data_IF_689534941858
#
_entry.id   IF_689534941858
#
_cell.length_a   1.000
_cell.length_b   1.000
_cell.length_c   1.000
_cell.angle_alpha   90.00
_cell.angle_beta   90.00
_cell.angle_gamma   90.00
#
_symmetry.space_group_name_H-M   'P 1'
#
loop_
_entity.id
_entity.type
_entity.pdbx_description
1 polymer ?
#
# COMPACT_ATOMS: atom_id res chain seq x y z
N UNK A 1 -32.56 4.03 -58.84
CA UNK A 1 -31.71 5.39 -57.46
C UNK A 1 -33.22 5.63 -56.87
N UNK A 2 -33.23 4.86 -55.82
CA UNK A 2 -33.95 5.48 -54.63
C UNK A 2 -33.48 4.85 -53.27
N UNK A 3 -32.88 5.78 -52.42
CA UNK A 3 -32.26 5.07 -51.30
C UNK A 3 -33.29 4.50 -49.88
N UNK A 4 -32.54 3.69 -49.54
CA UNK A 4 -33.48 3.21 -48.62
C UNK A 4 -33.97 3.99 -47.30
N UNK A 5 -35.38 4.43 -46.95
CA UNK A 5 -35.30 5.17 -45.64
C UNK A 5 -35.07 5.02 -44.35
N UNK A 6 -34.72 5.70 -43.73
CA UNK A 6 -33.98 5.47 -42.56
C UNK A 6 -34.93 4.90 -41.12
N UNK A 7 -34.97 3.64 -40.95
CA UNK A 7 -35.36 3.28 -39.76
C UNK A 7 -35.13 3.93 -38.49
N UNK A 8 -36.62 4.53 -37.84
CA UNK A 8 -36.61 4.66 -36.89
C UNK A 8 -35.90 4.40 -35.59
N UNK A 9 -34.45 4.57 -34.85
CA UNK A 9 -34.41 3.58 -33.80
C UNK A 9 -35.29 4.21 -32.78
N UNK A 10 -36.65 3.06 -32.06
CA UNK A 10 -37.21 3.20 -31.03
C UNK A 10 -36.46 2.63 -29.62
N UNK A 11 -35.63 2.55 -29.86
CA UNK A 11 -34.38 2.19 -28.06
C UNK A 11 -33.90 3.20 -27.44
N UNK A 12 -33.63 4.29 -27.44
CA UNK A 12 -33.25 5.46 -26.19
C UNK A 12 -34.16 5.45 -25.57
N UNK A 13 -34.18 4.75 -24.07
CA UNK A 13 -34.79 5.70 -22.82
C UNK A 13 -34.62 6.82 -22.92
N UNK A 14 -35.21 8.01 -23.16
CA UNK A 14 -35.26 9.22 -22.70
C UNK A 14 -35.48 9.11 -21.34
N UNK A 15 -33.92 8.79 -20.38
CA UNK A 15 -34.53 9.26 -19.00
C UNK A 15 -34.13 10.70 -18.78
N UNK A 16 -34.73 11.58 -19.30
CA UNK A 16 -34.89 12.99 -18.46
C UNK A 16 -35.41 12.93 -17.29
N UNK A 17 -34.74 12.29 -16.57
CA UNK A 17 -34.86 12.45 -15.44
C UNK A 17 -34.28 13.80 -14.63
N UNK A 18 -34.78 14.84 -15.18
CA UNK A 18 -35.02 15.98 -14.35
C UNK A 18 -34.50 16.24 -12.79
N UNK A 19 -33.34 15.72 -12.31
CA UNK A 19 -32.80 16.09 -11.46
C UNK A 19 -32.83 17.28 -10.59
N UNK A 20 -34.04 18.06 -10.27
CA UNK A 20 -33.45 18.97 -8.80
C UNK A 20 -31.88 19.06 -8.38
N UNK A 21 -30.91 19.14 -9.03
CA UNK A 21 -29.56 19.04 -8.43
C UNK A 21 -29.62 19.90 -7.47
N UNK A 22 -29.74 19.95 -6.15
CA UNK A 22 -29.11 20.85 -4.80
C UNK A 22 -27.89 20.13 -5.28
N UNK A 23 -27.16 21.44 -6.66
CA UNK A 23 -25.60 20.88 -6.42
C UNK A 23 -24.91 20.70 -4.97
N UNK A 24 -24.66 19.68 -4.06
CA UNK A 24 -24.37 19.42 -3.37
C UNK A 24 -22.86 19.14 -3.31
N UNK A 25 -22.07 20.43 -3.20
CA UNK A 25 -20.73 20.64 -3.59
C UNK A 25 -20.29 19.82 -2.21
N UNK A 26 -19.63 18.17 -2.63
CA UNK A 26 -19.59 17.71 -1.51
C UNK A 26 -17.49 18.34 -0.88
N UNK A 27 -17.25 19.07 -1.69
CA UNK A 27 -15.95 19.31 -1.22
C UNK A 27 -16.05 20.57 -0.35
N UNK A 28 -16.91 21.69 -0.66
CA UNK A 28 -17.53 22.65 -0.29
C UNK A 28 -18.03 21.94 1.39
N UNK A 29 -18.69 21.41 1.81
CA UNK A 29 -18.89 20.56 2.64
C UNK A 29 -17.96 19.86 3.45
N UNK A 30 -16.81 19.42 3.06
CA UNK A 30 -15.48 18.78 3.47
C UNK A 30 -14.88 19.68 4.18
N UNK A 31 -14.51 20.84 3.59
CA UNK A 31 -13.50 22.06 4.15
C UNK A 31 -14.16 22.83 5.39
N UNK A 32 -15.51 22.61 5.46
CA UNK A 32 -16.54 23.58 6.05
C UNK A 32 -16.15 22.16 7.77
N UNK A 33 -16.52 21.09 7.59
CA UNK A 33 -16.23 19.95 8.33
C UNK A 33 -14.97 20.18 9.21
N UNK A 34 -13.78 19.89 8.31
CA UNK A 34 -12.43 19.91 8.80
C UNK A 34 -12.08 21.40 9.19
N UNK A 35 -12.59 22.30 9.34
CA UNK A 35 -12.71 23.53 10.10
C UNK A 35 -12.95 23.61 11.18
N UNK A 36 -14.54 22.63 11.58
CA UNK A 36 -15.25 22.40 12.79
C UNK A 36 -14.66 21.32 13.32
N UNK A 37 -14.07 20.04 12.57
CA UNK A 37 -13.51 18.80 13.51
C UNK A 37 -12.40 19.48 14.52
N UNK A 38 -11.77 20.48 13.69
CA UNK A 38 -10.26 21.24 13.94
C UNK A 38 -10.79 22.24 15.29
N UNK A 39 -12.03 22.50 14.98
CA UNK A 39 -12.58 23.57 16.39
C UNK A 39 -13.24 22.89 17.62
N UNK A 40 -13.55 21.68 17.59
CA UNK A 40 -14.48 20.85 18.70
C UNK A 40 -13.80 19.58 18.69
N UNK A 41 -12.57 19.61 18.19
CA UNK A 41 -11.59 18.33 18.77
C UNK A 41 -10.55 19.26 19.87
N UNK A 42 -10.63 20.86 19.68
CA UNK A 42 -9.78 22.01 20.25
C UNK A 42 -10.34 21.91 22.31
N UNK A 43 -10.30 21.86 23.24
CA UNK A 43 -10.43 21.82 24.27
C UNK A 43 -11.41 23.71 24.66
N UNK A 44 -10.88 24.24 23.46
CA UNK A 44 -11.12 25.99 23.59
C UNK A 44 -12.68 26.01 23.40
N UNK A 45 -13.29 25.14 22.60
CA UNK A 45 -14.88 25.34 22.31
C UNK A 45 -15.76 25.31 23.60
N UNK A 46 -15.25 24.09 24.02
CA UNK A 46 -15.73 23.52 25.85
C UNK A 46 -15.87 24.72 26.52
N UNK A 47 -14.41 25.29 26.93
CA UNK A 47 -14.37 26.33 27.32
C UNK A 47 -15.09 27.54 27.13
N UNK A 48 -15.04 28.20 25.64
CA UNK A 48 -16.29 29.26 25.64
C UNK A 48 -17.35 28.66 25.63
N UNK A 49 -18.22 27.42 25.66
CA UNK A 49 -19.30 26.94 25.80
C UNK A 49 -19.55 27.05 26.94
N UNK A 50 -18.69 26.32 28.24
CA UNK A 50 -19.40 26.71 29.89
C UNK A 50 -18.87 28.26 30.21
N UNK A 51 -17.90 29.22 29.76
CA UNK A 51 -18.23 30.40 29.82
C UNK A 51 -19.85 31.41 29.51
N UNK A 52 -20.44 30.90 28.48
CA UNK A 52 -21.32 31.45 27.74
C UNK A 52 -22.73 30.70 28.94
N UNK A 53 -22.67 29.63 28.78
CA UNK A 53 -23.61 28.97 30.05
C UNK A 53 -23.54 29.69 31.32
N UNK A 54 -22.11 30.20 32.29
CA UNK A 54 -21.90 30.43 33.19
C UNK A 54 -22.36 32.32 33.20
N UNK A 55 -22.21 32.83 32.25
CA UNK A 55 -22.31 34.45 31.69
C UNK A 55 -23.94 34.36 31.87
N UNK A 56 -25.12 33.52 31.18
CA UNK A 56 -26.53 33.29 31.23
C UNK A 56 -26.74 33.17 32.39
N UNK A 57 -26.67 32.15 33.31
CA UNK A 57 -27.48 32.10 34.52
C UNK A 57 -26.71 33.17 35.17
N UNK A 58 -25.81 33.79 35.34
CA UNK A 58 -25.16 34.98 36.02
C UNK A 58 -25.85 35.82 35.64
N UNK A 59 -26.39 36.33 34.58
CA UNK A 59 -27.39 37.17 33.68
C UNK A 59 -28.75 37.00 34.21
N UNK A 60 -29.44 35.86 34.62
CA UNK A 60 -30.43 35.30 34.83
C UNK A 60 -30.83 35.48 36.24
N UNK A 61 -29.70 35.59 37.18
CA UNK A 61 -29.85 35.36 38.63
C UNK A 61 -29.80 37.15 38.64
N UNK A 62 -29.46 37.76 37.95
CA UNK A 62 -29.45 39.46 38.26
C UNK A 62 -30.66 39.92 37.71
N UNK A 63 -30.95 39.81 36.08
CA UNK A 63 -32.29 39.66 35.93
C UNK A 63 -33.59 39.17 36.11
N UNK A 64 -33.54 38.78 37.24
CA UNK A 64 -34.84 37.92 38.15
C UNK A 64 -35.65 39.10 38.66
N UNK A 65 -35.44 40.18 38.58
CA UNK A 65 -36.90 41.48 38.87
C UNK A 65 -37.05 41.70 37.65
N UNK A 66 -36.86 40.72 36.25
CA UNK A 66 -37.49 41.26 34.67
C UNK A 66 -38.12 40.16 34.69
N UNK A 67 -38.33 38.82 35.62
CA UNK A 67 -38.86 37.58 35.06
C UNK A 67 -38.61 36.91 34.42
N UNK A 68 -37.60 37.00 33.34
CA UNK A 68 -37.01 36.94 31.74
C UNK A 68 -37.12 35.40 31.46
N UNK A 69 -36.61 34.77 32.56
CA UNK A 69 -36.45 33.20 32.00
C UNK A 69 -36.38 32.35 33.94
N UNK A 70 -37.63 32.66 34.46
CA UNK A 70 -37.22 32.05 35.72
C UNK A 70 -37.22 30.17 36.36
N UNK A 71 -36.37 29.94 37.43
CA UNK A 71 -36.05 28.77 37.85
C UNK A 71 -37.35 27.61 37.22
N UNK A 72 -37.17 26.60 36.36
CA UNK A 72 -36.33 26.47 35.82
C UNK A 72 -35.19 26.58 33.88
N UNK A 73 -35.22 27.74 33.99
CA UNK A 73 -34.58 28.01 32.89
C UNK A 73 -34.87 27.42 31.72
N UNK A 74 -35.83 27.65 31.62
CA UNK A 74 -37.38 27.23 30.10
C UNK A 74 -36.32 27.39 28.63
N UNK A 75 -35.93 28.66 28.59
CA UNK A 75 -35.11 28.88 27.50
C UNK A 75 -33.94 28.75 27.22
N UNK A 76 -33.04 28.47 28.46
CA UNK A 76 -31.54 27.64 28.09
C UNK A 76 -31.92 26.32 27.83
N UNK A 77 -32.69 25.52 28.86
CA UNK A 77 -32.82 24.00 28.21
C UNK A 77 -33.65 23.87 26.88
N UNK A 78 -34.23 24.68 26.46
CA UNK A 78 -34.68 24.63 25.08
C UNK A 78 -33.56 24.84 23.90
N UNK A 79 -32.86 25.77 24.17
CA UNK A 79 -31.70 26.28 23.29
C UNK A 79 -30.91 24.96 23.19
N UNK A 80 -30.99 24.56 24.55
CA UNK A 80 -29.54 23.34 24.82
C UNK A 80 -30.52 21.76 23.64
N UNK A 81 -31.38 21.93 24.07
CA UNK A 81 -32.60 20.73 23.27
C UNK A 81 -32.11 20.79 21.63
N UNK A 82 -31.76 22.04 21.27
CA UNK A 82 -32.19 22.53 19.50
C UNK A 82 -30.41 22.25 19.60
N UNK A 83 -29.80 22.78 20.22
CA UNK A 83 -28.32 22.47 19.90
C UNK A 83 -27.87 21.06 20.02
N UNK A 84 -28.74 20.21 20.89
CA UNK A 84 -27.97 18.49 20.58
C UNK A 84 -28.66 17.69 19.26
N UNK A 85 -30.01 18.72 19.06
CA UNK A 85 -30.83 18.20 17.70
C UNK A 85 -30.55 18.23 16.38
N UNK A 86 -29.60 19.44 16.54
CA UNK A 86 -28.59 19.95 15.65
C UNK A 86 -26.95 19.25 14.81
N UNK A 87 -26.56 19.07 16.40
CA UNK A 87 -25.22 18.23 16.42
C UNK A 87 -25.40 16.88 16.12
N UNK A 88 -26.65 16.31 16.18
CA UNK A 88 -26.46 14.53 15.60
C UNK A 88 -26.14 14.70 14.05
N UNK A 89 -27.03 15.73 13.31
CA UNK A 89 -26.73 15.57 11.39
C UNK A 89 -25.28 15.56 11.78
N UNK A 90 -25.09 16.86 11.94
CA UNK A 90 -23.68 17.69 11.72
C UNK A 90 -22.86 16.55 12.33
N UNK A 91 -22.43 15.63 13.54
CA UNK A 91 -21.62 14.30 13.39
C UNK A 91 -21.74 13.71 12.79
N UNK A 92 -22.84 13.09 12.12
CA UNK A 92 -23.21 12.02 10.82
C UNK A 92 -22.69 11.98 9.96
N UNK A 93 -22.86 13.55 9.50
CA UNK A 93 -21.62 14.18 8.20
C UNK A 93 -20.49 13.68 8.86
N UNK A 94 -20.28 14.35 9.47
CA UNK A 94 -18.42 14.03 10.00
C UNK A 94 -17.45 12.98 9.76
N UNK A 95 -18.73 11.90 10.67
CA UNK A 95 -18.37 10.88 10.68
C UNK A 95 -18.25 9.96 9.47
N UNK A 96 -19.51 9.90 8.55
CA UNK A 96 -19.26 9.17 7.35
C UNK A 96 -18.16 9.45 6.32
N UNK A 97 -17.70 10.91 6.61
CA UNK A 97 -16.63 11.77 5.49
C UNK A 97 -15.22 10.91 6.61
N UNK A 98 -15.24 10.95 7.78
CA UNK A 98 -14.14 10.04 8.18
C UNK A 98 -13.79 9.02 7.90
N UNK A 99 -15.27 8.17 8.31
CA UNK A 99 -14.94 6.46 7.42
C UNK A 99 -14.80 6.25 6.06
N UNK A 100 -15.15 7.61 4.68
CA UNK A 100 -14.81 7.25 3.82
C UNK A 100 -13.35 7.57 3.60
N UNK A 101 -12.58 8.04 4.10
CA UNK A 101 -11.39 8.54 4.13
C UNK A 101 -10.52 7.20 5.17
N UNK A 102 -11.13 6.51 5.68
CA UNK A 102 -10.42 5.56 6.52
C UNK A 102 -10.28 4.13 5.79
N UNK A 103 -11.31 4.05 5.32
CA UNK A 103 -11.94 3.04 3.95
C UNK A 103 -10.67 3.03 2.89
N UNK A 104 -10.54 4.31 2.11
CA UNK A 104 -9.65 4.18 0.91
C UNK A 104 -8.05 4.18 1.54
N UNK A 105 -7.86 4.93 3.08
CA UNK A 105 -6.45 4.47 3.29
C UNK A 105 -6.24 2.64 3.84
N UNK A 106 -7.61 1.92 4.28
CA UNK A 106 -7.58 0.82 4.40
C UNK A 106 -7.25 -0.32 3.15
N UNK A 107 -8.19 0.69 2.12
CA UNK A 107 -7.76 -0.25 0.37
C UNK A 107 -6.71 0.12 0.09
N UNK A 108 -5.76 1.54 -0.18
CA UNK A 108 -4.60 1.26 -0.14
C UNK A 108 -3.56 0.42 0.47
N UNK A 109 -3.51 0.61 1.80
CA UNK A 109 -3.00 -0.50 2.82
C UNK A 109 -2.49 -1.76 2.70
N UNK A 110 -3.71 -2.28 1.82
CA UNK A 110 -4.26 -3.39 1.77
C UNK A 110 -3.55 -3.50 0.03
N UNK A 111 -3.78 -3.14 -0.31
CA UNK A 111 -3.09 -2.74 -2.04
C UNK A 111 -1.28 -2.97 -1.48
N UNK A 112 -0.64 -2.20 -1.28
CA UNK A 112 0.87 -2.07 -0.80
C UNK A 112 1.41 -3.39 -0.08
N UNK A 113 0.57 -3.98 0.88
CA UNK A 113 0.59 -5.19 1.54
C UNK A 113 1.04 -6.20 0.45
N UNK A 114 -0.56 -6.32 -0.19
CA UNK A 114 -0.25 -7.34 -1.52
C UNK A 114 0.79 -7.21 -2.26
N UNK A 115 1.60 -5.80 -2.69
CA UNK A 115 2.51 -6.04 -3.59
C UNK A 115 4.07 -6.39 -2.75
N UNK A 116 4.14 -5.77 -1.39
CA UNK A 116 5.49 -6.23 -0.75
C UNK A 116 5.38 -8.24 -0.66
N UNK A 117 3.97 -8.71 -0.20
CA UNK A 117 4.15 -10.01 -0.35
C UNK A 117 4.74 -10.63 -1.60
N UNK A 118 3.83 -10.01 -2.68
CA UNK A 118 4.37 -10.53 -3.82
C UNK A 118 5.50 -10.28 -4.45
N UNK A 119 6.10 -8.93 -4.14
CA UNK A 119 7.81 -8.94 -4.08
C UNK A 119 8.36 -9.89 -3.58
N UNK A 120 8.04 -9.84 -2.35
CA UNK A 120 9.20 -10.95 -1.31
C UNK A 120 9.08 -12.40 -1.99
N UNK A 121 7.75 -12.73 -2.01
CA UNK A 121 7.85 -14.01 -3.35
C UNK A 121 8.39 -14.37 -3.91
N UNK A 122 8.92 -13.16 -5.28
CA UNK A 122 9.45 -13.09 -6.05
C UNK A 122 11.15 -13.18 -5.86
N UNK A 123 11.18 -12.18 -4.94
CA UNK A 123 12.64 -12.06 -4.39
C UNK A 123 13.07 -13.38 -3.45
N UNK A 124 12.44 -14.46 -2.67
CA UNK A 124 12.61 -15.58 -2.25
C UNK A 124 12.61 -16.56 -3.30
N UNK A 125 11.73 -16.41 -4.54
CA UNK A 125 12.09 -17.45 -5.76
C UNK A 125 13.54 -17.16 -6.12
N UNK A 126 13.87 -15.55 -6.73
CA UNK A 126 15.39 -15.26 -6.98
C UNK A 126 16.73 -15.83 -6.31
N UNK A 127 16.30 -15.92 -4.90
CA UNK A 127 17.38 -16.15 -3.90
C UNK A 127 17.36 -17.73 -3.99
N UNK A 128 16.10 -18.47 -4.45
CA UNK A 128 16.40 -19.42 -4.06
C UNK A 128 17.32 -20.56 -5.41
N UNK A 129 16.90 -19.65 -6.79
CA UNK A 129 17.49 -19.70 -7.83
C UNK A 129 18.72 -19.69 -7.88
N UNK A 130 19.08 -18.67 -7.24
CA UNK A 130 20.31 -18.06 -7.57
C UNK A 130 21.23 -19.14 -6.65
N UNK A 131 20.87 -19.54 -5.35
CA UNK A 131 21.52 -20.71 -4.45
C UNK A 131 21.76 -21.57 -5.55
N UNK A 132 20.73 -22.45 -5.55
CA UNK A 132 20.84 -23.30 -6.23
C UNK A 132 21.87 -23.17 -7.73
N UNK A 133 22.17 -22.55 -8.80
CA UNK A 133 22.89 -22.27 -9.28
C UNK A 133 23.86 -21.75 -8.50
N UNK A 134 24.29 -21.14 -7.98
CA UNK A 134 25.53 -21.19 -7.11
C UNK A 134 25.79 -22.38 -6.59
N UNK A 135 25.15 -22.98 -5.74
CA UNK A 135 25.39 -24.08 -5.12
C UNK A 135 26.01 -25.23 -6.38
N UNK A 136 25.53 -25.48 -7.26
CA UNK A 136 26.07 -26.47 -8.20
C UNK A 136 27.55 -26.12 -9.07
N UNK A 137 27.73 -24.31 -9.32
CA UNK A 137 28.91 -24.01 -9.59
C UNK A 137 30.04 -23.80 -8.43
N UNK A 138 29.50 -24.00 -6.99
CA UNK A 138 30.67 -23.94 -5.92
C UNK A 138 30.50 -25.43 -5.39
N UNK A 139 30.21 -26.75 -6.24
CA UNK A 139 30.29 -27.99 -5.50
C UNK A 139 32.22 -28.00 -5.13
N UNK A 140 31.95 -28.65 -4.35
CA UNK A 140 33.77 -29.14 -3.46
C UNK A 140 34.46 -29.49 -4.59
N UNK A 141 33.60 -30.61 -5.27
CA UNK A 141 34.18 -31.06 -5.88
C UNK A 141 34.89 -30.53 -7.34
N UNK A 142 33.67 -29.55 -7.75
CA UNK A 142 34.85 -28.88 -9.03
C UNK A 142 35.71 -28.41 -8.17
N UNK A 143 35.66 -27.46 -7.15
CA UNK A 143 37.16 -26.18 -6.35
C UNK A 143 38.15 -27.34 -6.46
N UNK A 144 37.71 -28.95 -6.23
CA UNK A 144 39.11 -29.61 -5.80
C UNK A 144 39.76 -30.00 -7.30
N UNK A 145 38.71 -30.29 -8.36
CA UNK A 145 39.20 -30.68 -9.60
C UNK A 145 40.53 -29.35 -10.18
N UNK A 146 39.54 -28.20 -9.97
CA UNK A 146 40.23 -27.27 -10.95
C UNK A 146 41.39 -27.21 -9.73
N UNK A 147 41.44 -27.22 -8.51
CA UNK A 147 43.05 -27.68 -7.56
C UNK A 147 43.87 -28.17 -7.67
N UNK A 148 43.32 -29.93 -8.40
CA UNK A 148 44.05 -30.66 -8.48
C UNK A 148 44.66 -30.55 -10.04
N UNK A 149 43.71 -30.17 -10.96
CA UNK A 149 44.47 -29.47 -12.05
C UNK A 149 45.26 -28.88 -12.15
N UNK A 150 45.59 -27.62 -11.48
CA UNK A 150 46.01 -26.45 -11.12
C UNK A 150 47.40 -27.46 -10.68
N UNK A 151 47.59 -27.86 -9.82
CA UNK A 151 48.42 -28.79 -9.11
C UNK A 151 49.28 -29.53 -9.94
N UNK A 152 48.79 -30.78 -10.94
CA UNK A 152 49.22 -30.91 -11.56
C UNK A 152 49.94 -30.31 -12.86
N UNK A 153 49.23 -28.93 -13.70
CA UNK A 153 49.70 -28.25 -14.33
C UNK A 153 51.38 -27.94 -13.52
N UNK A 154 51.00 -27.04 -12.55
CA UNK A 154 52.29 -26.52 -11.76
C UNK A 154 53.56 -27.77 -11.55
N UNK A 155 53.07 -28.95 -11.55
CA UNK A 155 54.23 -30.44 -10.89
C UNK A 155 54.75 -30.74 -12.57
N UNK A 156 53.69 -30.19 -13.78
CA UNK A 156 54.75 -30.62 -14.62
C UNK A 156 55.99 -29.81 -15.22
N UNK A 157 55.57 -28.51 -14.57
CA UNK A 157 56.54 -27.08 -14.99
C UNK A 157 57.17 -27.40 -14.54
N UNK A 158 57.24 -27.99 -12.77
CA UNK A 158 58.77 -28.53 -11.94
C UNK A 158 59.39 -29.54 -12.23
N UNK A 159 58.46 -30.46 -13.28
CA UNK A 159 59.75 -31.21 -14.10
C UNK A 159 60.32 -30.99 -15.01
N UNK A 160 61.25 -30.04 -15.05
CA UNK A 160 62.33 -30.35 -16.52
C UNK A 160 63.43 -31.21 -16.67
N UNK A 161 63.32 -32.58 -16.81
CA UNK A 161 63.81 -33.57 -17.27
C UNK A 161 63.85 -35.17 -17.48
N UNK A 162 62.57 -35.45 -17.08
CA UNK A 162 62.19 -37.38 -16.99
C UNK A 162 61.63 -37.32 -18.57
N UNK A 163 62.06 -36.84 -19.72
CA UNK A 163 61.33 -37.87 -20.91
C UNK A 163 62.69 -37.89 -22.23
N UNK A 164 63.79 -38.92 -21.02
CA UNK A 164 64.44 -39.48 -22.54
C UNK A 164 64.72 -40.90 -22.15
N UNK A 165 64.30 -41.88 -23.17
CA UNK A 165 64.98 -43.77 -23.16
C UNK A 165 63.89 -44.57 -22.49
N UNK A 166 62.77 -44.87 -23.44
CA UNK A 166 62.61 -46.43 -23.40
C UNK A 166 61.61 -46.40 -24.82
N UNK A 167 62.10 -46.00 -25.80
CA UNK A 167 61.71 -46.43 -27.18
C UNK A 167 62.40 -47.24 -28.34
N UNK A 168 63.31 -47.83 -28.12
CA UNK A 168 64.52 -48.30 -28.85
C UNK A 168 64.81 -49.68 -29.24
N UNK A 169 64.05 -50.61 -27.89
CA UNK A 169 64.26 -52.00 -28.02
C UNK A 169 63.61 -52.68 -28.52
N UNK A 170 62.48 -52.37 -29.25
CA UNK A 170 61.58 -53.46 -29.56
C UNK A 170 61.31 -53.50 -31.04
N UNK A 171 62.40 -53.15 -32.09
CA UNK A 171 62.65 -53.27 -33.94
C UNK A 171 63.32 -54.67 -33.91
N UNK A 172 64.35 -54.99 -33.16
CA UNK A 172 65.76 -55.90 -33.90
C UNK A 172 64.90 -56.99 -33.83
N UNK A 173 63.87 -57.80 -33.17
CA UNK A 173 63.38 -59.03 -32.81
C UNK A 173 63.16 -59.67 -34.15
N UNK A 174 62.75 -59.05 -34.74
CA UNK A 174 61.52 -59.31 -35.76
C UNK A 174 62.10 -59.81 -37.05
N UNK A 175 63.46 -58.90 -37.48
CA UNK A 175 63.93 -59.26 -38.57
C UNK A 175 65.02 -60.69 -38.68
N UNK A 176 65.37 -61.00 -38.08
CA UNK A 176 66.42 -62.35 -37.83
C UNK A 176 65.64 -63.52 -38.26
N UNK A 177 64.22 -63.89 -37.75
CA UNK A 177 63.49 -64.81 -38.37
C UNK A 177 62.90 -65.15 -39.82
N UNK A 178 63.24 -64.44 -40.44
CA UNK A 178 63.07 -64.40 -42.23
C UNK A 178 64.29 -64.83 -42.85
N UNK A 179 65.23 -65.55 -42.49
CA UNK A 179 66.64 -66.08 -43.17
C UNK A 179 66.67 -67.33 -42.39
N UNK A 180 66.30 -68.74 -42.27
CA UNK A 180 66.52 -69.64 -42.27
C UNK A 180 66.06 -70.74 -42.77
#
# INVERSE_FOLDING_TARGET
MTEPSPRGRLDTPLTSRRRFGLNYDPEAVGRVSEGIARFLGTGRYLAWQTILVVVWITLNLFAVSLRWDPYPFILLNLAFSTQAAYAAPLILLAQNRQENRDRVALDEDRRRAAQTKADTEYLARELAALRLAVGEVATRDYLRRELDELRDMLAQLQQPGAVTDDDTGRAEGVERRARR
#
